data_IF_574930449420
#
_entry.id   IF_574930449420
#
_cell.length_a   1.000
_cell.length_b   1.000
_cell.length_c   1.000
_cell.angle_alpha   90.00
_cell.angle_beta   90.00
_cell.angle_gamma   90.00
#
_symmetry.space_group_name_H-M   'P 1'
#
loop_
_entity.id
_entity.type
_entity.pdbx_description
1 polymer ?
#
# COMPACT_ATOMS: atom_id res chain seq x y z
N UNK A 1 -12.46 -80.40 22.56
CA UNK A 1 -13.32 -79.62 22.84
C UNK A 1 -12.82 -78.44 23.61
N UNK A 2 -12.81 -76.70 23.10
CA UNK A 2 -12.99 -75.62 23.53
C UNK A 2 -11.40 -75.40 24.22
N UNK A 3 -10.07 -74.91 23.27
CA UNK A 3 -10.41 -73.48 22.31
C UNK A 3 -11.30 -72.90 22.36
N UNK A 4 -11.06 -72.08 23.83
CA UNK A 4 -12.00 -71.22 24.16
C UNK A 4 -11.79 -69.96 25.56
N UNK A 5 -10.15 -70.26 25.84
CA UNK A 5 -10.16 -69.44 27.15
C UNK A 5 -8.72 -68.86 27.15
N UNK A 6 -8.12 -68.87 25.85
CA UNK A 6 -6.53 -68.07 25.95
C UNK A 6 -6.80 -66.82 24.80
N UNK A 7 -8.31 -66.48 25.14
CA UNK A 7 -8.85 -64.85 24.01
C UNK A 7 -9.07 -63.93 24.57
N UNK A 8 -8.89 -63.97 25.68
CA UNK A 8 -9.32 -62.91 26.86
C UNK A 8 -8.01 -61.13 27.15
N UNK A 9 -7.15 -61.63 26.25
CA UNK A 9 -5.81 -60.49 26.31
C UNK A 9 -5.59 -60.38 24.99
N UNK A 10 -5.47 -58.70 25.12
CA UNK A 10 -5.54 -58.29 23.48
C UNK A 10 -6.11 -58.32 22.49
N UNK A 11 -7.35 -57.28 23.07
CA UNK A 11 -7.55 -56.33 21.88
C UNK A 11 -7.33 -54.70 22.60
N UNK A 12 -5.67 -54.30 22.26
CA UNK A 12 -5.79 -52.76 22.17
C UNK A 12 -6.21 -52.15 21.37
N UNK A 13 -7.30 -50.91 22.02
CA UNK A 13 -8.00 -50.66 21.63
C UNK A 13 -6.99 -49.33 21.09
N UNK A 14 -7.17 -49.81 19.60
CA UNK A 14 -6.23 -48.37 19.01
C UNK A 14 -7.71 -47.11 18.53
N UNK A 15 -7.55 -46.36 19.58
CA UNK A 15 -8.06 -45.08 19.59
C UNK A 15 -7.49 -44.35 18.04
N UNK A 16 -8.37 -44.47 16.91
CA UNK A 16 -7.92 -43.80 15.55
C UNK A 16 -7.88 -42.11 16.73
N UNK A 17 -7.19 -41.59 16.25
CA UNK A 17 -6.93 -39.46 16.92
C UNK A 17 -8.18 -38.80 14.97
N UNK A 18 -9.02 -38.75 15.23
CA UNK A 18 -9.60 -38.17 13.82
C UNK A 18 -8.79 -36.93 13.48
N UNK A 19 -8.43 -36.27 14.27
CA UNK A 19 -7.78 -35.03 14.16
C UNK A 19 -6.60 -34.79 12.96
N UNK A 20 -5.84 -35.69 12.89
CA UNK A 20 -4.08 -35.82 12.12
C UNK A 20 -4.51 -35.76 10.65
N UNK A 21 -5.97 -36.65 10.25
CA UNK A 21 -6.20 -36.09 8.92
C UNK A 21 -6.65 -35.13 7.74
N UNK A 22 -6.95 -33.85 8.99
CA UNK A 22 -7.54 -33.06 8.45
C UNK A 22 -6.65 -31.73 8.53
N UNK A 23 -5.57 -31.93 9.46
CA UNK A 23 -4.39 -31.16 9.42
C UNK A 23 -3.79 -31.57 8.08
N UNK A 24 -3.53 -32.56 8.06
CA UNK A 24 -2.35 -33.45 6.55
C UNK A 24 -3.23 -32.71 5.31
N UNK A 25 -5.05 -32.51 5.27
CA UNK A 25 -5.35 -31.76 4.20
C UNK A 25 -5.13 -30.61 3.65
N UNK A 26 -5.64 -30.06 5.02
CA UNK A 26 -5.12 -28.69 5.12
C UNK A 26 -3.64 -28.17 4.52
N UNK A 27 -2.65 -28.85 5.34
CA UNK A 27 -1.07 -28.54 4.86
C UNK A 27 -1.10 -28.72 3.41
N UNK A 28 -1.64 -29.79 3.03
CA UNK A 28 -1.73 -29.81 1.15
C UNK A 28 -2.48 -28.97 0.12
N UNK A 29 -3.23 -28.22 1.11
CA UNK A 29 -4.29 -27.16 0.30
C UNK A 29 -3.30 -26.43 0.30
N UNK A 30 -2.52 -25.58 1.35
CA UNK A 30 -1.86 -24.71 1.82
C UNK A 30 -0.35 -24.81 0.54
N UNK A 31 0.13 -25.79 0.76
CA UNK A 31 1.26 -26.07 -0.04
C UNK A 31 1.14 -26.15 -1.65
N UNK A 32 -0.54 -26.59 -2.08
CA UNK A 32 -1.12 -25.97 -3.23
C UNK A 32 -1.26 -24.83 -3.82
N UNK A 33 -1.69 -23.81 -3.02
CA UNK A 33 -1.71 -22.02 -2.88
C UNK A 33 -0.15 -21.54 -2.56
N UNK A 34 0.56 -22.36 -2.17
CA UNK A 34 2.04 -21.56 -2.19
C UNK A 34 2.32 -21.67 -3.73
N UNK A 35 2.28 -22.63 -4.23
CA UNK A 35 2.70 -23.29 -5.38
C UNK A 35 2.11 -21.85 -6.96
N UNK A 36 0.95 -21.94 -6.60
CA UNK A 36 0.45 -21.26 -7.46
C UNK A 36 0.72 -19.97 -7.07
N UNK A 37 1.13 -19.30 -5.95
CA UNK A 37 1.10 -17.78 -5.48
C UNK A 37 2.64 -17.45 -6.29
N UNK A 38 3.47 -18.67 -5.81
CA UNK A 38 5.03 -18.34 -6.67
C UNK A 38 4.73 -18.30 -8.13
N UNK A 39 4.26 -19.06 -9.16
CA UNK A 39 4.34 -19.28 -10.39
C UNK A 39 3.75 -17.80 -10.44
N UNK A 40 2.52 -17.01 -9.69
CA UNK A 40 2.21 -15.87 -10.21
C UNK A 40 3.03 -14.90 -10.12
N UNK A 41 3.80 -14.74 -9.05
CA UNK A 41 4.84 -13.82 -8.79
C UNK A 41 6.15 -14.39 -9.91
N UNK A 42 6.28 -15.05 -10.47
CA UNK A 42 7.16 -15.58 -11.37
C UNK A 42 6.66 -14.73 -12.69
N UNK A 43 5.42 -15.04 -13.07
CA UNK A 43 4.87 -14.58 -14.04
C UNK A 43 4.77 -13.20 -13.73
N UNK A 44 4.59 -12.11 -12.97
CA UNK A 44 4.72 -11.39 -12.92
C UNK A 44 6.10 -10.56 -12.88
N UNK A 45 6.97 -11.05 -12.71
CA UNK A 45 8.65 -10.48 -12.83
C UNK A 45 8.73 -10.64 -14.53
N UNK A 46 8.38 -11.84 -14.55
CA UNK A 46 8.85 -11.57 -16.18
C UNK A 46 7.98 -10.97 -16.97
N UNK A 47 7.00 -10.46 -16.72
CA UNK A 47 5.94 -9.26 -17.43
C UNK A 47 6.35 -8.05 -17.34
N UNK A 48 6.80 -7.73 -15.85
CA UNK A 48 7.35 -6.58 -15.62
C UNK A 48 9.19 -6.59 -16.70
N UNK A 49 10.01 -7.82 -16.38
CA UNK A 49 10.91 -7.79 -17.43
C UNK A 49 10.85 -7.24 -18.59
N UNK A 50 9.88 -7.90 -19.35
CA UNK A 50 9.89 -8.08 -20.51
C UNK A 50 9.41 -6.32 -20.90
N UNK A 51 8.48 -5.10 -19.99
CA UNK A 51 8.06 -4.27 -20.05
C UNK A 51 9.06 -3.05 -19.79
N UNK A 52 10.24 -3.72 -19.10
CA UNK A 52 11.17 -2.79 -19.41
C UNK A 52 11.96 -2.82 -20.34
N UNK A 53 12.59 -3.85 -20.69
CA UNK A 53 13.06 -4.09 -22.39
C UNK A 53 12.47 -3.70 -23.19
N UNK A 54 10.78 -3.79 -23.66
CA UNK A 54 10.04 -2.60 -24.42
C UNK A 54 10.21 -1.61 -24.33
N UNK A 55 10.50 -1.07 -23.13
CA UNK A 55 10.67 0.45 -22.88
C UNK A 55 12.26 1.12 -23.53
N UNK A 56 12.78 -0.58 -22.96
CA UNK A 56 14.41 0.38 -23.13
C UNK A 56 14.60 0.57 -24.54
N UNK A 57 14.10 -0.85 -25.24
CA UNK A 57 14.27 -0.22 -26.93
C UNK A 57 13.37 0.79 -27.53
N UNK A 58 12.32 1.09 -26.91
CA UNK A 58 11.58 1.97 -27.48
C UNK A 58 12.26 3.50 -27.21
N UNK A 59 12.85 3.66 -26.02
CA UNK A 59 14.00 4.90 -25.71
C UNK A 59 15.15 4.50 -26.61
N UNK A 60 15.88 3.50 -26.82
CA UNK A 60 17.15 3.38 -28.36
C UNK A 60 16.51 3.67 -29.13
N UNK A 61 15.14 3.33 -29.86
CA UNK A 61 15.27 4.08 -31.27
C UNK A 61 14.12 5.26 -31.43
N UNK A 62 14.10 5.69 -30.24
CA UNK A 62 13.37 7.33 -30.22
C UNK A 62 14.80 7.83 -29.90
N UNK A 63 15.71 7.80 -29.71
CA UNK A 63 16.94 8.44 -29.45
C UNK A 63 17.49 8.45 -31.36
N UNK A 64 17.55 7.36 -31.57
CA UNK A 64 18.34 7.46 -33.31
C UNK A 64 17.47 8.05 -34.02
N UNK A 65 16.36 8.43 -34.26
CA UNK A 65 15.35 9.24 -34.85
C UNK A 65 15.02 10.73 -34.03
N UNK A 66 16.15 11.28 -32.96
CA UNK A 66 15.58 12.19 -32.98
C UNK A 66 17.03 13.53 -32.84
N UNK A 67 17.57 13.60 -33.68
CA UNK A 67 18.93 14.30 -34.21
C UNK A 67 18.25 15.60 -35.01
N UNK A 68 17.49 16.13 -34.35
CA UNK A 68 16.85 17.67 -34.70
C UNK A 68 15.72 17.66 -34.10
N UNK A 69 15.52 18.83 -33.41
CA UNK A 69 14.62 19.89 -32.86
C UNK A 69 13.75 19.08 -31.44
N UNK A 70 14.16 19.04 -30.64
CA UNK A 70 13.34 18.78 -29.27
C UNK A 70 13.82 19.50 -27.94
N UNK A 71 14.40 20.58 -28.10
CA UNK A 71 14.99 21.52 -26.87
C UNK A 71 14.21 22.08 -26.29
N UNK A 72 12.82 22.85 -26.71
CA UNK A 72 11.70 23.80 -25.98
C UNK A 72 10.92 22.74 -25.36
N UNK A 73 11.07 21.84 -25.80
CA UNK A 73 9.71 20.73 -25.37
C UNK A 73 10.22 20.01 -24.30
N UNK A 74 11.46 20.02 -23.74
CA UNK A 74 11.95 19.06 -22.96
C UNK A 74 12.31 20.24 -21.71
N UNK A 75 12.59 21.21 -21.95
CA UNK A 75 12.55 22.42 -21.21
C UNK A 75 11.32 23.06 -20.58
N UNK A 76 10.27 22.92 -21.27
CA UNK A 76 8.56 23.25 -21.06
C UNK A 76 8.17 21.99 -19.90
N UNK A 77 9.14 20.69 -19.96
CA UNK A 77 8.68 19.50 -19.05
C UNK A 77 9.32 19.83 -17.79
N UNK A 78 10.87 19.96 -18.33
CA UNK A 78 11.29 19.96 -17.07
C UNK A 78 10.82 21.20 -16.03
N UNK A 79 10.23 22.53 -16.62
CA UNK A 79 9.60 23.66 -15.41
C UNK A 79 8.43 23.08 -15.23
N UNK A 80 7.46 22.30 -15.98
CA UNK A 80 6.55 21.81 -15.37
C UNK A 80 7.13 20.56 -14.56
N UNK A 81 7.79 19.95 -14.28
CA UNK A 81 7.71 18.71 -13.22
C UNK A 81 8.48 19.52 -12.19
N UNK A 82 9.59 20.47 -12.12
CA UNK A 82 9.91 21.70 -10.87
C UNK A 82 8.39 22.31 -10.20
N UNK A 83 7.62 22.78 -11.09
CA UNK A 83 6.50 23.34 -10.73
C UNK A 83 5.55 22.35 -9.81
N UNK A 84 5.17 20.97 -10.41
CA UNK A 84 4.76 20.41 -9.88
C UNK A 84 5.15 19.76 -8.70
N UNK A 85 6.60 19.70 -8.54
CA UNK A 85 7.61 19.03 -6.99
C UNK A 85 7.63 19.86 -6.15
N UNK A 86 7.66 21.48 -6.70
CA UNK A 86 7.35 22.58 -5.42
C UNK A 86 6.14 22.65 -4.87
N UNK A 87 4.84 22.38 -5.79
CA UNK A 87 3.18 22.19 -5.35
C UNK A 87 3.32 21.38 -4.72
N UNK A 88 3.69 19.98 -4.68
CA UNK A 88 3.65 18.96 -3.26
C UNK A 88 3.81 19.34 -2.79
N UNK A 89 5.66 19.91 -2.25
CA UNK A 89 6.58 20.03 -0.87
C UNK A 89 5.65 20.94 -0.48
N UNK A 90 4.62 22.00 -1.14
CA UNK A 90 4.45 23.16 -0.52
C UNK A 90 2.99 22.41 0.10
N UNK A 91 2.42 21.73 -0.61
CA UNK A 91 1.12 21.00 -0.26
C UNK A 91 1.22 20.20 1.40
N UNK A 92 2.26 19.41 1.25
CA UNK A 92 2.59 18.83 2.36
C UNK A 92 3.24 19.50 3.27
N UNK A 93 3.87 21.12 3.51
CA UNK A 93 3.96 22.01 4.20
C UNK A 93 2.74 22.11 4.88
N UNK A 94 1.77 22.91 4.12
CA UNK A 94 0.49 23.36 4.76
C UNK A 94 -0.35 22.29 5.38
N UNK A 95 -0.11 20.77 5.35
CA UNK A 95 -0.73 19.58 5.60
C UNK A 95 0.04 19.34 6.84
N UNK A 96 1.41 19.32 7.22
CA UNK A 96 1.90 19.64 8.65
C UNK A 96 1.78 20.41 9.64
N UNK A 97 1.84 21.80 9.16
CA UNK A 97 1.41 22.98 9.40
C UNK A 97 -0.12 22.87 9.97
N UNK A 98 -1.07 22.47 9.41
CA UNK A 98 -2.33 22.14 9.95
C UNK A 98 -2.37 21.15 10.85
N UNK A 99 -1.45 20.20 10.87
CA UNK A 99 -1.54 18.98 12.07
C UNK A 99 -1.16 19.47 13.09
N UNK A 100 0.13 20.44 13.00
CA UNK A 100 0.45 20.38 14.42
C UNK A 100 0.01 21.91 15.05
N UNK A 101 -1.07 22.65 14.45
CA UNK A 101 -1.42 23.67 15.13
C UNK A 101 -2.75 22.74 15.24
N UNK A 102 -3.78 22.11 14.55
CA UNK A 102 -4.48 21.02 15.22
C UNK A 102 -4.42 20.39 16.43
N UNK A 103 -2.92 19.79 16.80
CA UNK A 103 -2.34 18.71 18.09
C UNK A 103 -2.54 19.99 18.73
N UNK A 104 -1.65 21.26 18.87
CA UNK A 104 -1.92 22.66 19.92
C UNK A 104 -3.08 22.85 20.35
N UNK A 105 -4.42 23.12 19.27
CA UNK A 105 -5.62 23.36 19.74
C UNK A 105 -5.99 22.47 21.17
N UNK A 106 -6.01 20.78 20.50
CA UNK A 106 -6.22 19.76 21.15
C UNK A 106 -5.89 20.05 22.42
N UNK A 107 -4.58 19.66 22.29
CA UNK A 107 -3.97 19.88 24.18
C UNK A 107 -4.31 21.12 24.87
N UNK A 108 -4.61 22.21 24.44
CA UNK A 108 -5.51 23.56 25.08
C UNK A 108 -6.57 23.07 25.40
N UNK A 109 -7.37 22.25 25.23
CA UNK A 109 -8.54 21.85 25.59
C UNK A 109 -9.90 22.50 24.77
N UNK A 110 -9.19 22.57 23.36
CA UNK A 110 -10.50 22.66 22.40
C UNK A 110 -11.25 21.17 22.29
N UNK A 111 -12.38 21.14 22.08
CA UNK A 111 -13.39 20.05 21.60
C UNK A 111 -12.46 19.99 19.64
N UNK A 112 -12.23 18.66 19.18
CA UNK A 112 -12.18 18.34 17.77
C UNK A 112 -12.67 19.48 17.23
N UNK A 113 -13.90 19.28 16.99
CA UNK A 113 -14.53 20.36 15.88
C UNK A 113 -14.14 21.99 15.71
N UNK A 114 -14.09 22.18 17.04
CA UNK A 114 -13.64 23.75 17.00
C UNK A 114 -11.95 23.62 16.89
N UNK A 115 -11.36 22.47 17.21
CA UNK A 115 -9.43 22.80 16.78
C UNK A 115 -9.70 22.33 15.33
N UNK A 116 -10.08 22.05 15.07
CA UNK A 116 -10.68 21.87 13.47
C UNK A 116 -10.53 23.31 13.05
N UNK A 117 -11.82 23.89 13.02
CA UNK A 117 -11.25 25.09 12.55
C UNK A 117 -10.82 26.22 12.95
N UNK A 118 -10.38 26.13 14.14
CA UNK A 118 -8.87 27.17 14.42
C UNK A 118 -7.81 26.55 13.89
N UNK A 119 -7.41 25.39 13.60
CA UNK A 119 -6.28 25.52 12.88
C UNK A 119 -6.19 25.60 11.22
N UNK A 120 -7.72 25.70 10.54
CA UNK A 120 -8.08 25.97 9.52
C UNK A 120 -7.65 27.38 9.19
N UNK A 121 -8.02 28.41 10.39
CA UNK A 121 -7.83 29.67 10.11
C UNK A 121 -6.22 30.20 10.61
N UNK A 122 -5.82 29.45 11.81
CA UNK A 122 -3.99 29.81 11.53
C UNK A 122 -3.72 28.94 10.05
N UNK A 123 -4.22 27.98 9.29
CA UNK A 123 -3.53 27.91 8.08
C UNK A 123 -4.02 28.98 7.01
N UNK A 124 -4.81 29.73 6.83
CA UNK A 124 -5.61 30.70 6.08
C UNK A 124 -4.97 32.11 6.35
N UNK A 125 -4.33 32.33 7.39
CA UNK A 125 -3.48 33.51 8.15
C UNK A 125 -1.93 33.55 7.21
N UNK A 126 -1.85 31.92 7.78
CA UNK A 126 0.04 31.70 7.17
C UNK A 126 0.30 31.32 5.79
N UNK A 127 -0.56 30.87 5.40
CA UNK A 127 -0.60 30.43 3.81
C UNK A 127 -1.77 30.99 2.79
N UNK A 128 -1.96 31.88 3.18
CA UNK A 128 -3.52 32.78 2.18
C UNK A 128 -4.72 32.36 2.49
N UNK A 129 -5.72 32.82 2.20
CA UNK A 129 -7.40 32.49 2.13
C UNK A 129 -7.11 31.15 1.02
N UNK A 130 -6.42 30.79 -0.40
CA UNK A 130 -6.83 30.04 -1.21
C UNK A 130 -6.08 28.61 -0.31
N UNK A 131 -5.44 28.39 0.71
CA UNK A 131 -4.71 27.69 1.44
C UNK A 131 -5.87 26.70 2.27
N UNK A 132 -7.11 27.09 2.40
CA UNK A 132 -7.98 26.87 3.31
C UNK A 132 -8.91 25.35 3.09
N UNK A 133 -8.59 24.85 3.73
CA UNK A 133 -9.92 23.45 3.65
C UNK A 133 -11.29 23.54 4.33
N UNK A 134 -11.76 22.61 3.39
CA UNK A 134 -13.80 22.80 3.60
C UNK A 134 -14.32 22.08 5.51
N UNK A 135 -14.56 21.75 5.89
CA UNK A 135 -15.10 21.11 6.56
C UNK A 135 -15.10 19.71 6.63
N UNK A 136 -15.39 19.68 5.61
CA UNK A 136 -15.34 17.85 5.47
C UNK A 136 -14.00 17.48 5.00
N UNK A 137 -13.67 18.02 4.24
CA UNK A 137 -11.93 17.73 4.33
C UNK A 137 -10.90 17.67 5.29
N UNK A 138 -11.25 18.72 6.46
CA UNK A 138 -10.84 18.81 7.75
C UNK A 138 -10.97 17.45 8.44
N UNK A 139 -12.30 17.08 8.88
CA UNK A 139 -12.56 15.67 9.22
C UNK A 139 -11.64 14.56 8.41
N UNK A 140 -11.41 14.67 7.34
CA UNK A 140 -10.82 13.60 6.62
C UNK A 140 -9.45 13.59 6.34
N UNK A 141 -8.61 14.86 6.63
CA UNK A 141 -7.13 14.68 7.51
C UNK A 141 -6.47 14.67 8.79
N UNK A 142 -7.68 15.07 9.65
CA UNK A 142 -7.37 14.77 10.98
C UNK A 142 -8.37 14.70 11.40
N UNK A 143 -8.65 13.23 11.27
CA UNK A 143 -9.69 12.22 11.94
C UNK A 143 -8.88 11.46 12.77
#
# INVERSE_FOLDING_TARGET
MKKKEKKKLKKKDKIRIPGAVEDQAGIRDLKQTIKRLEAELKHCKNTIEALRHQVKDNKTEKIKKRKSGNSAVKSLRAQQSTTVAVAQRNAWKRHRYLRDRYDFHLDNRHDKPSARDLADKDLRQEYGEDAGFSKQELEHILS
#
